data_IF_373681369351
#
_entry.id   IF_373681369351
#
_cell.length_a   1.000
_cell.length_b   1.000
_cell.length_c   1.000
_cell.angle_alpha   90.00
_cell.angle_beta   90.00
_cell.angle_gamma   90.00
#
_symmetry.space_group_name_H-M   'P 1'
#
loop_
_entity.id
_entity.type
_entity.pdbx_description
1 polymer ?
#
# COMPACT_ATOMS: atom_id res chain seq x y z
N UNK A 1 2.34 21.43 -8.59
CA UNK A 1 3.36 20.30 -8.41
C UNK A 1 2.31 18.74 -8.65
N UNK A 2 2.89 18.15 -10.10
CA UNK A 2 1.57 16.53 -9.94
C UNK A 2 2.60 15.10 -10.47
N UNK A 3 1.77 14.71 -9.69
CA UNK A 3 2.62 13.53 -8.95
C UNK A 3 2.01 12.41 -9.58
N UNK A 4 2.43 11.34 -10.76
CA UNK A 4 2.25 10.71 -11.58
C UNK A 4 2.77 9.36 -10.53
N UNK A 5 2.11 8.16 -10.17
CA UNK A 5 2.34 7.02 -10.03
C UNK A 5 1.71 6.32 -10.68
N UNK A 6 2.79 4.82 -11.09
CA UNK A 6 2.85 4.01 -11.83
C UNK A 6 3.37 2.58 -11.77
N UNK A 7 2.89 1.44 -11.90
CA UNK A 7 3.35 0.62 -12.12
C UNK A 7 4.75 0.46 -13.27
N UNK A 8 6.03 0.78 -13.00
CA UNK A 8 6.95 -0.25 -14.04
C UNK A 8 7.73 -1.14 -13.08
N UNK A 9 8.69 -1.40 -14.58
CA UNK A 9 9.74 -2.73 -14.10
C UNK A 9 10.99 -2.09 -14.81
N UNK A 10 12.16 -2.83 -13.84
CA UNK A 10 13.42 -2.84 -14.21
C UNK A 10 13.95 -3.97 -15.13
N UNK A 11 14.35 -3.92 -16.54
CA UNK A 11 14.53 -4.60 -17.12
C UNK A 11 15.80 -3.72 -18.08
N UNK A 12 16.62 -4.82 -17.90
CA UNK A 12 18.42 -4.56 -18.78
C UNK A 12 18.78 -3.35 -18.11
N UNK A 13 18.74 -2.84 -16.98
CA UNK A 13 19.13 -1.79 -16.49
C UNK A 13 18.21 -0.35 -16.95
N UNK A 14 17.15 -0.49 -17.42
CA UNK A 14 16.03 0.21 -17.94
C UNK A 14 14.33 0.41 -17.06
N UNK A 15 14.54 1.48 -17.00
CA UNK A 15 12.60 1.75 -16.50
C UNK A 15 11.71 1.57 -17.42
N UNK A 16 11.15 0.86 -17.58
CA UNK A 16 9.47 1.02 -18.82
C UNK A 16 8.84 0.52 -17.87
N UNK A 17 7.45 1.57 -18.31
CA UNK A 17 6.28 1.79 -17.90
C UNK A 17 5.71 0.93 -18.43
N UNK A 18 4.74 0.17 -17.60
CA UNK A 18 4.23 -1.55 -18.04
C UNK A 18 2.66 -0.49 -18.77
N UNK A 19 1.93 0.73 -18.63
CA UNK A 19 0.45 1.38 -19.12
C UNK A 19 1.32 2.61 -19.39
N UNK A 20 1.39 2.82 -20.84
CA UNK A 20 1.49 4.39 -21.44
C UNK A 20 0.65 5.07 -20.83
N UNK A 21 1.13 6.30 -20.40
CA UNK A 21 0.33 8.08 -19.78
C UNK A 21 0.63 8.02 -21.07
N UNK A 22 -0.60 8.99 -21.23
CA UNK A 22 -1.09 9.79 -22.62
C UNK A 22 -0.57 11.30 -21.65
N UNK A 23 -0.42 11.25 -20.93
CA UNK A 23 0.26 12.60 -20.20
C UNK A 23 1.66 13.05 -19.68
N UNK A 24 2.43 11.76 -20.04
CA UNK A 24 4.02 12.21 -20.19
C UNK A 24 4.43 12.91 -20.69
N UNK A 25 5.09 13.85 -20.52
CA UNK A 25 5.86 15.04 -21.68
C UNK A 25 6.72 13.87 -22.33
N UNK A 26 7.20 14.02 -23.69
CA UNK A 26 7.46 13.13 -24.65
C UNK A 26 9.22 13.72 -24.73
N UNK A 27 9.58 15.04 -24.48
CA UNK A 27 10.74 15.33 -24.33
C UNK A 27 10.83 16.54 -22.92
N UNK A 28 11.31 16.58 -22.26
CA UNK A 28 11.66 17.04 -20.89
C UNK A 28 12.37 16.30 -19.53
N UNK A 29 12.91 16.94 -19.02
CA UNK A 29 13.98 15.69 -17.97
C UNK A 29 12.88 15.78 -16.82
N UNK A 30 12.53 14.72 -16.46
CA UNK A 30 12.08 14.50 -15.21
C UNK A 30 12.39 13.87 -13.92
N UNK A 31 12.61 14.42 -12.74
CA UNK A 31 12.76 13.65 -11.54
C UNK A 31 11.92 12.48 -11.13
N UNK A 32 12.66 11.22 -10.67
CA UNK A 32 11.75 9.85 -10.50
C UNK A 32 12.04 9.72 -9.39
N UNK A 33 11.49 9.67 -8.54
CA UNK A 33 11.65 8.82 -7.12
C UNK A 33 11.24 7.58 -7.08
N UNK A 34 12.22 6.87 -7.10
CA UNK A 34 12.33 5.04 -6.80
C UNK A 34 12.20 4.65 -5.06
N UNK A 35 11.07 4.30 -5.09
CA UNK A 35 10.51 3.59 -3.49
C UNK A 35 10.75 1.84 -3.98
N UNK A 36 12.62 1.60 -3.12
CA UNK A 36 12.42 0.19 -3.44
C UNK A 36 11.90 -0.33 -2.12
N UNK A 37 10.67 -0.69 -1.36
CA UNK A 37 10.60 -1.69 -0.30
C UNK A 37 11.87 -2.47 0.22
N UNK A 38 12.45 -2.21 1.62
CA UNK A 38 13.03 -3.16 2.22
C UNK A 38 12.63 -4.69 1.91
N UNK A 39 13.28 -5.51 0.97
CA UNK A 39 12.77 -6.82 1.07
C UNK A 39 12.64 -7.57 2.22
N UNK A 40 13.09 -7.02 3.62
CA UNK A 40 12.83 -7.69 4.89
C UNK A 40 11.53 -6.79 5.52
N UNK A 41 11.03 -5.62 5.18
CA UNK A 41 9.96 -5.23 5.27
C UNK A 41 8.48 -5.68 4.81
N UNK A 42 9.53 -6.11 3.63
CA UNK A 42 8.38 -6.58 2.50
C UNK A 42 7.59 -7.90 3.06
N UNK A 43 8.49 -8.79 3.64
CA UNK A 43 8.20 -10.14 4.30
C UNK A 43 7.71 -9.82 5.42
N UNK A 44 7.79 -9.04 6.40
CA UNK A 44 7.56 -8.62 7.58
C UNK A 44 6.33 -8.18 7.70
N UNK A 45 5.63 -7.40 6.22
CA UNK A 45 4.32 -7.34 5.90
C UNK A 45 3.59 -8.38 6.04
N UNK A 46 3.90 -9.39 4.65
CA UNK A 46 3.15 -9.92 4.13
C UNK A 46 3.36 -10.85 5.26
N UNK A 47 4.07 -11.79 5.97
CA UNK A 47 3.77 -12.27 7.57
C UNK A 47 2.46 -11.33 8.30
N UNK A 48 2.62 -10.60 8.98
CA UNK A 48 1.96 -9.48 9.36
C UNK A 48 0.39 -9.28 8.76
N UNK A 49 0.21 -9.54 7.22
CA UNK A 49 -1.13 -9.90 6.74
C UNK A 49 -1.27 -10.99 6.57
N UNK A 50 -0.65 -11.83 6.59
CA UNK A 50 -1.22 -13.25 6.46
C UNK A 50 -1.95 -13.80 8.26
N UNK A 51 -0.78 -13.24 9.27
CA UNK A 51 -1.66 -13.57 10.61
C UNK A 51 -3.17 -12.63 10.69
N UNK A 52 -2.79 -11.60 10.58
CA UNK A 52 -4.06 -10.77 10.36
C UNK A 52 -5.39 -11.29 9.85
N UNK A 53 -4.96 -11.80 8.60
CA UNK A 53 -6.68 -12.59 7.83
C UNK A 53 -7.02 -13.88 8.45
N UNK A 54 -5.72 -14.75 9.17
CA UNK A 54 -5.80 -16.12 9.62
C UNK A 54 -6.88 -15.27 11.23
N UNK A 55 -6.59 -14.40 11.60
CA UNK A 55 -7.12 -13.82 13.09
C UNK A 55 -8.35 -13.77 12.71
N UNK A 56 -8.91 -12.90 11.96
CA UNK A 56 -9.87 -12.03 11.29
C UNK A 56 -11.01 -13.53 10.77
N UNK A 57 -10.57 -14.68 9.99
CA UNK A 57 -11.32 -15.66 9.82
C UNK A 57 -11.56 -16.34 11.19
N UNK A 58 -10.58 -16.40 12.48
CA UNK A 58 -10.96 -17.37 13.31
C UNK A 58 -12.12 -16.06 14.36
N UNK A 59 -12.10 -14.62 14.18
CA UNK A 59 -13.43 -13.90 14.74
C UNK A 59 -14.26 -13.80 13.79
N UNK A 60 -14.38 -14.64 12.72
CA UNK A 60 -15.96 -14.73 12.08
C UNK A 60 -16.21 -13.56 11.26
N UNK A 61 -14.78 -12.95 11.24
CA UNK A 61 -14.93 -11.66 9.91
C UNK A 61 -14.82 -12.15 8.52
N UNK A 62 -15.27 -12.10 7.53
CA UNK A 62 -15.30 -12.55 6.09
C UNK A 62 -15.15 -11.64 5.36
N UNK A 63 -15.66 -10.32 5.42
CA UNK A 63 -16.82 -9.62 4.72
C UNK A 63 -15.68 -8.09 5.26
N UNK A 64 -15.20 -7.46 4.17
CA UNK A 64 -14.33 -6.37 4.09
C UNK A 64 -15.25 -5.31 4.76
N UNK A 65 -16.38 -5.29 4.96
CA UNK A 65 -17.02 -4.52 5.19
C UNK A 65 -17.15 -4.72 7.21
N UNK A 66 -17.02 -5.48 7.61
CA UNK A 66 -16.99 -6.36 9.08
C UNK A 66 -15.23 -5.41 9.52
N UNK A 67 -14.02 -5.65 8.43
CA UNK A 67 -12.94 -5.26 8.87
C UNK A 67 -13.06 -3.63 8.63
N UNK A 68 -14.23 -3.04 7.73
CA UNK A 68 -13.83 -1.31 8.33
C UNK A 68 -14.45 -1.19 9.62
N UNK A 69 -15.27 -1.76 9.60
CA UNK A 69 -16.50 -1.86 11.23
C UNK A 69 -15.59 -1.85 12.31
N UNK A 70 -14.78 -2.44 12.52
CA UNK A 70 -13.68 -3.00 13.38
C UNK A 70 -12.82 -2.28 13.17
N UNK A 71 -12.17 -1.89 12.27
CA UNK A 71 -11.24 -0.77 12.30
C UNK A 71 -11.57 0.67 12.80
N UNK A 72 -13.51 1.13 12.57
CA UNK A 72 -13.56 2.62 12.96
C UNK A 72 -13.63 2.06 14.40
N UNK A 73 -13.92 1.18 14.99
CA UNK A 73 -14.20 0.93 16.75
C UNK A 73 -13.26 1.26 17.25
N UNK A 74 -11.95 0.32 16.55
CA UNK A 74 -10.88 0.04 17.59
C UNK A 74 -10.24 1.55 17.57
N UNK A 75 -10.12 2.36 16.06
CA UNK A 75 -10.03 3.81 15.61
C UNK A 75 -10.74 4.68 17.16
N UNK A 76 -11.72 4.51 17.70
CA UNK A 76 -12.61 5.36 18.26
C UNK A 76 -12.25 4.70 19.79
N UNK A 77 -11.73 4.21 20.10
CA UNK A 77 -11.97 3.59 21.42
C UNK A 77 -10.16 4.09 22.20
N UNK A 78 -9.50 4.19 20.77
CA UNK A 78 -7.95 4.61 20.75
C UNK A 78 -8.16 6.35 20.84
N UNK A 79 -9.43 6.68 20.33
CA UNK A 79 -9.03 8.12 20.19
C UNK A 79 -10.04 8.39 21.97
N UNK A 80 -10.82 7.60 22.34
CA UNK A 80 -11.20 8.15 23.57
C UNK A 80 -9.95 7.73 24.81
N UNK A 81 -9.24 6.85 24.61
CA UNK A 81 -8.00 6.75 25.97
C UNK A 81 -6.92 8.07 25.41
N UNK A 82 -7.12 7.93 24.51
CA UNK A 82 -6.13 9.84 24.19
C UNK A 82 -6.53 11.18 24.83
N UNK A 83 -8.24 11.23 24.66
CA UNK A 83 -8.63 12.21 25.63
C UNK A 83 -9.15 11.80 26.78
N UNK A 84 -9.09 10.79 27.46
CA UNK A 84 -9.20 11.04 29.12
C UNK A 84 -8.03 11.05 29.82
#
# INVERSE_FOLDING_TARGET
MQFIQTKAKIKDGQLIIEQPHQDLPTDTEIEVVIIVPDQNEQVEFEQARTKMQAAFKEAGIDTDEQILELIRKVKQELFQERYE
#
